data_IF_266544802157
#
_entry.id   IF_266544802157
#
_cell.length_a   1.000
_cell.length_b   1.000
_cell.length_c   1.000
_cell.angle_alpha   90.00
_cell.angle_beta   90.00
_cell.angle_gamma   90.00
#
_symmetry.space_group_name_H-M   'P 1'
#
loop_
_entity.id
_entity.type
_entity.pdbx_description
1 polymer ?
#
# COMPACT_ATOMS: atom_id res chain seq x y z
N UNK A 1 -31.70 45.70 51.01
CA UNK A 1 -31.80 43.77 50.27
C UNK A 1 -31.05 43.66 49.14
N UNK A 2 -29.76 43.50 48.91
CA UNK A 2 -29.11 43.28 47.80
C UNK A 2 -29.08 41.96 46.93
N UNK A 3 -29.66 42.10 46.04
CA UNK A 3 -29.83 40.19 45.69
C UNK A 3 -28.56 40.24 44.68
N UNK A 4 -27.68 39.37 45.09
CA UNK A 4 -26.96 39.23 43.96
C UNK A 4 -27.48 38.41 43.19
N UNK A 5 -27.53 38.54 41.56
CA UNK A 5 -27.77 37.35 40.99
C UNK A 5 -26.71 36.72 40.21
N UNK A 6 -26.29 35.38 40.53
CA UNK A 6 -24.76 34.26 40.31
C UNK A 6 -25.80 33.56 38.85
N UNK A 7 -25.05 34.05 37.73
CA UNK A 7 -25.25 33.57 36.43
C UNK A 7 -24.13 32.41 36.43
N UNK A 8 -24.95 31.17 36.31
CA UNK A 8 -23.99 29.76 35.98
C UNK A 8 -23.93 30.04 34.74
N UNK A 9 -22.69 30.39 33.86
CA UNK A 9 -22.53 29.77 32.66
C UNK A 9 -22.16 28.45 32.34
N UNK A 10 -22.94 27.75 31.65
CA UNK A 10 -23.36 26.41 31.65
C UNK A 10 -21.78 26.43 30.02
N UNK A 11 -20.71 25.90 30.08
CA UNK A 11 -19.66 25.44 29.47
C UNK A 11 -19.96 24.35 28.68
N UNK A 12 -20.80 24.10 27.73
CA UNK A 12 -21.31 23.07 27.06
C UNK A 12 -19.55 22.45 26.30
N UNK A 13 -18.99 21.68 26.67
CA UNK A 13 -17.39 20.96 26.67
C UNK A 13 -17.93 20.16 25.15
N UNK A 14 -17.78 20.59 23.52
CA UNK A 14 -18.31 19.99 22.75
C UNK A 14 -16.86 19.00 22.15
N UNK A 15 -17.22 17.37 22.44
CA UNK A 15 -16.60 16.72 22.26
C UNK A 15 -16.28 15.90 21.12
N UNK A 16 -15.65 16.99 20.06
CA UNK A 16 -15.52 16.62 18.68
C UNK A 16 -14.82 15.12 18.54
N UNK A 17 -15.58 14.02 18.50
CA UNK A 17 -15.35 12.76 18.46
C UNK A 17 -14.75 12.41 16.77
N UNK A 18 -13.13 12.82 16.94
CA UNK A 18 -12.27 12.62 15.61
C UNK A 18 -12.99 10.65 15.04
N UNK A 19 -14.17 10.59 14.34
CA UNK A 19 -13.97 9.40 13.90
C UNK A 19 -12.59 8.89 12.71
N UNK A 20 -11.42 8.57 12.98
CA UNK A 20 -10.68 7.73 12.23
C UNK A 20 -11.64 7.08 11.14
N UNK A 21 -11.89 7.71 10.26
CA UNK A 21 -12.49 6.96 8.78
C UNK A 21 -11.39 5.95 8.81
N UNK A 22 -11.67 5.02 9.14
CA UNK A 22 -10.96 3.49 8.11
C UNK A 22 -10.97 3.81 7.06
N UNK A 23 -9.90 3.61 6.39
CA UNK A 23 -9.85 3.49 5.00
C UNK A 23 -9.80 1.92 4.50
N UNK A 24 -10.80 2.25 3.36
CA UNK A 24 -11.59 1.32 3.19
C UNK A 24 -10.59 0.55 1.88
N UNK A 25 -10.46 -0.98 1.96
CA UNK A 25 -9.80 -1.00 1.29
C UNK A 25 -9.95 -1.26 -0.10
N UNK A 26 -9.42 -0.51 -1.16
CA UNK A 26 -9.42 -0.39 -2.45
C UNK A 26 -9.43 -1.67 -3.24
N UNK A 27 -10.42 -2.49 -4.04
CA UNK A 27 -10.28 -3.55 -4.69
C UNK A 27 -9.70 -3.28 -5.91
N UNK A 28 -9.53 -4.27 -6.82
CA UNK A 28 -8.84 -4.61 -8.41
C UNK A 28 -10.69 -3.82 -9.24
N UNK A 29 -9.99 -3.12 -10.42
CA UNK A 29 -11.42 -2.76 -11.22
C UNK A 29 -10.53 -2.51 -12.26
N UNK A 30 -11.02 -2.72 -13.80
CA UNK A 30 -10.90 -2.93 -14.88
C UNK A 30 -10.56 -1.09 -15.38
N UNK A 31 -10.97 -0.38 -14.50
CA UNK A 31 -10.74 1.22 -14.38
C UNK A 31 -9.06 1.59 -14.18
N UNK A 32 -8.46 0.96 -12.81
CA UNK A 32 -7.61 1.35 -12.52
C UNK A 32 -6.42 1.18 -13.41
N UNK A 33 -5.46 2.68 -13.86
CA UNK A 33 -4.42 2.21 -14.71
C UNK A 33 -3.58 1.31 -13.89
N UNK A 34 -2.00 1.02 -14.80
CA UNK A 34 -1.26 0.21 -14.28
C UNK A 34 -0.13 0.88 -13.24
N UNK A 35 0.20 2.22 -13.21
CA UNK A 35 1.28 2.51 -12.49
C UNK A 35 0.33 3.04 -11.06
N UNK A 36 -1.33 3.58 -11.06
CA UNK A 36 -2.00 3.49 -9.87
C UNK A 36 -1.72 1.59 -8.97
N UNK A 37 -2.08 1.10 -9.58
CA UNK A 37 -1.81 -0.60 -9.21
C UNK A 37 -0.94 -0.16 -8.15
N UNK A 38 0.18 0.05 -8.57
CA UNK A 38 1.32 0.02 -7.66
C UNK A 38 1.69 0.90 -6.40
N UNK A 39 1.05 2.16 -7.45
CA UNK A 39 0.80 3.72 -5.94
C UNK A 39 -0.28 2.81 -4.87
N UNK A 40 -1.08 2.42 -5.21
CA UNK A 40 -2.25 1.45 -4.63
C UNK A 40 -1.28 0.85 -3.13
N UNK A 41 -0.71 -0.37 -3.93
CA UNK A 41 0.14 -1.53 -3.43
C UNK A 41 1.14 -0.57 -2.32
N UNK A 42 1.97 0.23 -2.73
CA UNK A 42 3.26 1.00 -2.21
C UNK A 42 2.54 1.58 -0.94
N UNK A 43 1.43 2.81 -0.99
CA UNK A 43 0.93 3.77 -0.54
C UNK A 43 0.39 2.71 1.17
N UNK A 44 -0.19 1.22 0.45
CA UNK A 44 -0.52 0.38 1.58
C UNK A 44 1.00 0.49 2.48
N UNK A 45 1.74 -0.72 1.90
CA UNK A 45 3.18 -0.76 2.31
C UNK A 45 3.95 -0.01 3.21
N UNK A 46 3.67 1.55 2.60
CA UNK A 46 4.47 2.66 3.64
C UNK A 46 3.71 2.76 5.00
N UNK A 47 2.57 2.62 5.12
CA UNK A 47 1.43 2.66 6.02
C UNK A 47 1.10 1.38 6.20
N UNK A 48 1.66 0.72 6.60
CA UNK A 48 1.41 -1.02 6.76
C UNK A 48 0.58 -1.22 7.85
N UNK A 49 0.91 -0.73 9.15
CA UNK A 49 0.20 -1.48 10.19
C UNK A 49 -1.18 -0.06 10.20
N UNK A 50 -1.69 0.82 9.78
CA UNK A 50 -2.70 1.87 9.60
C UNK A 50 -3.98 1.34 8.82
N UNK A 51 -5.18 0.72 8.94
CA UNK A 51 -5.78 1.42 10.72
C UNK A 51 -5.05 0.35 11.25
N UNK A 52 -5.04 -0.97 11.46
CA UNK A 52 -4.52 -2.26 11.92
C UNK A 52 -3.40 -2.50 11.39
N UNK A 53 -2.47 -3.75 11.91
CA UNK A 53 -1.52 -4.23 12.06
C UNK A 53 -1.69 -4.86 10.19
N UNK A 54 -0.64 -5.24 9.66
CA UNK A 54 -1.16 -5.63 8.08
C UNK A 54 -1.81 -5.26 7.25
N UNK A 55 -2.60 -4.39 7.53
CA UNK A 55 -3.24 -3.62 7.11
C UNK A 55 -2.71 -3.61 5.29
N UNK A 56 -2.23 -2.70 5.22
CA UNK A 56 -0.76 -2.63 3.87
C UNK A 56 -0.69 -3.98 3.00
N UNK A 57 -0.30 -5.11 3.84
CA UNK A 57 0.13 -6.62 3.30
C UNK A 57 -1.22 -6.87 3.14
N UNK A 58 -2.61 -6.59 3.16
CA UNK A 58 -3.72 -7.02 2.59
C UNK A 58 -4.16 -6.12 1.78
N UNK A 59 -4.07 -4.57 1.87
CA UNK A 59 -3.62 -3.95 0.43
C UNK A 59 -3.32 -4.35 -1.19
N UNK A 60 -2.41 -4.70 -0.23
CA UNK A 60 -1.04 -5.48 -1.58
C UNK A 60 -1.40 -6.52 -2.13
N UNK A 61 -1.63 -7.72 -1.86
CA UNK A 61 -2.42 -8.90 -2.07
C UNK A 61 -3.67 -8.60 -2.87
N UNK A 62 -4.85 -7.69 -2.49
CA UNK A 62 -5.50 -7.55 -2.78
C UNK A 62 -5.58 -7.03 -4.56
N UNK A 63 -4.68 -6.54 -4.91
CA UNK A 63 -3.89 -6.46 -6.12
C UNK A 63 -2.94 -7.42 -6.95
N UNK A 64 -2.37 -8.47 -5.80
CA UNK A 64 -1.77 -9.62 -6.58
C UNK A 64 -2.08 -10.68 -7.53
N UNK A 65 -1.89 -11.09 -8.91
CA UNK A 65 -2.73 -11.58 -9.87
C UNK A 65 -2.82 -12.95 -9.67
N UNK A 66 -4.02 -13.51 -9.87
CA UNK A 66 -4.07 -15.10 -9.70
C UNK A 66 -2.50 -16.09 -9.95
N UNK A 67 -2.05 -15.73 -10.82
CA UNK A 67 -0.32 -16.39 -10.64
C UNK A 67 0.36 -16.46 -9.78
N UNK A 68 0.60 -14.87 -9.20
CA UNK A 68 1.42 -14.29 -8.13
C UNK A 68 0.90 -14.98 -6.95
N UNK A 69 -0.16 -14.51 -6.86
CA UNK A 69 -0.87 -15.79 -5.26
C UNK A 69 -0.77 -17.29 -5.01
N UNK A 70 -0.90 -17.71 -6.73
CA UNK A 70 -0.58 -19.51 -6.65
C UNK A 70 0.58 -19.61 -6.45
N UNK A 71 2.02 -18.63 -6.84
CA UNK A 71 3.12 -18.92 -6.26
C UNK A 71 3.23 -18.85 -4.92
N UNK A 72 2.97 -17.38 -4.56
CA UNK A 72 3.34 -16.47 -3.10
C UNK A 72 2.78 -16.83 -1.78
N UNK A 73 1.43 -16.85 -2.13
CA UNK A 73 -0.28 -17.35 -1.47
C UNK A 73 0.05 -18.58 -0.57
N UNK A 74 -1.06 -19.17 0.41
CA UNK A 74 -1.73 -17.87 0.83
C UNK A 74 -1.63 -16.84 1.59
N UNK A 75 -2.53 -15.89 1.97
CA UNK A 75 -2.18 -14.85 2.75
C UNK A 75 -1.18 -14.57 3.93
N UNK A 76 -1.10 -15.82 4.55
CA UNK A 76 -0.42 -15.87 5.56
C UNK A 76 0.90 -15.87 5.09
N UNK A 77 1.22 -16.89 4.10
CA UNK A 77 2.73 -16.93 3.73
C UNK A 77 2.88 -15.84 2.91
N UNK A 78 2.48 -15.22 2.28
CA UNK A 78 2.43 -13.96 1.64
C UNK A 78 2.91 -12.96 2.68
N UNK A 79 2.09 -12.37 3.65
CA UNK A 79 2.53 -11.65 5.23
C UNK A 79 4.04 -12.35 5.88
N UNK A 80 4.50 -13.66 5.78
CA UNK A 80 5.87 -14.16 6.35
C UNK A 80 6.53 -13.72 5.23
N UNK A 81 6.62 -13.70 3.86
CA UNK A 81 7.28 -13.48 3.04
C UNK A 81 7.89 -11.40 2.82
N UNK A 82 6.80 -11.11 2.86
CA UNK A 82 7.06 -9.43 3.28
C UNK A 82 7.50 -9.01 4.15
N UNK A 83 7.61 -10.07 5.58
CA UNK A 83 8.35 -9.43 7.25
C UNK A 83 9.63 -10.25 7.06
N UNK A 84 9.82 -11.06 5.93
CA UNK A 84 11.43 -11.91 6.25
C UNK A 84 12.45 -10.81 5.20
N UNK A 85 13.52 -11.53 5.47
CA UNK A 85 14.45 -10.21 5.24
C UNK A 85 14.82 -9.81 3.85
N UNK A 86 14.16 -10.44 2.87
CA UNK A 86 13.93 -10.10 1.29
C UNK A 86 13.30 -9.40 1.46
N UNK A 87 12.33 -8.51 1.51
CA UNK A 87 11.29 -7.92 1.28
C UNK A 87 10.52 -6.65 2.65
N UNK A 88 11.22 -6.98 3.72
CA UNK A 88 10.83 -6.28 5.22
C UNK A 88 11.20 -4.73 4.89
N UNK A 89 11.81 -4.18 4.39
CA UNK A 89 12.18 -3.43 4.35
C UNK A 89 11.34 -2.21 3.16
N UNK A 90 9.88 -2.96 2.62
CA UNK A 90 8.82 -2.43 1.77
C UNK A 90 7.64 -2.27 2.86
N UNK A 91 7.88 -2.56 4.06
CA UNK A 91 7.16 -2.65 5.15
C UNK A 91 7.34 -0.88 6.21
N UNK A 92 6.42 -0.25 6.09
CA UNK A 92 7.16 1.27 6.72
C UNK A 92 7.88 2.22 6.28
N UNK A 93 8.14 2.14 5.05
CA UNK A 93 9.25 2.24 4.35
C UNK A 93 9.16 4.11 4.37
N UNK A 94 10.26 5.23 3.86
CA UNK A 94 10.15 6.88 4.19
C UNK A 94 9.79 7.00 2.84
N UNK A 95 9.63 6.72 1.55
CA UNK A 95 9.66 7.13 0.21
C UNK A 95 10.11 6.38 -0.55
N UNK A 96 9.20 6.06 -1.97
CA UNK A 96 8.98 5.84 -3.05
C UNK A 96 9.03 6.41 -4.61
N UNK A 97 9.31 6.07 -5.37
CA UNK A 97 9.11 6.47 -6.62
C UNK A 97 8.78 5.37 -7.87
N UNK A 98 7.97 5.59 -8.56
CA UNK A 98 7.59 4.42 -9.53
C UNK A 98 8.27 5.24 -11.01
N UNK A 99 9.10 5.03 -11.96
CA UNK A 99 8.94 4.89 -13.13
C UNK A 99 8.74 3.92 -14.38
N UNK A 100 7.90 3.94 -15.17
CA UNK A 100 7.69 3.41 -16.34
C UNK A 100 8.93 2.61 -17.10
N UNK A 101 9.35 1.34 -17.00
CA UNK A 101 10.85 1.12 -17.62
C UNK A 101 10.54 0.34 -18.94
N UNK A 102 9.07 -0.75 -19.10
CA UNK A 102 9.03 -1.53 -20.59
C UNK A 102 7.51 -1.84 -20.56
N UNK A 103 7.19 -1.50 -21.96
CA UNK A 103 5.95 -2.02 -22.41
C UNK A 103 5.37 -3.32 -23.41
N UNK A 104 4.83 -4.20 -23.08
CA UNK A 104 4.30 -5.21 -23.61
C UNK A 104 2.73 -5.26 -24.22
N UNK A 105 2.32 -6.14 -24.90
CA UNK A 105 1.23 -6.22 -24.77
C UNK A 105 0.46 -7.41 -23.51
N UNK A 106 -0.13 -6.91 -23.04
CA UNK A 106 -0.78 -6.74 -21.60
C UNK A 106 -0.06 -6.95 -20.51
N UNK A 107 1.03 -6.31 -20.85
CA UNK A 107 1.66 -6.04 -19.35
C UNK A 107 2.63 -4.80 -19.29
N UNK A 108 3.26 -3.99 -18.35
CA UNK A 108 3.65 -3.05 -18.02
C UNK A 108 5.04 -3.47 -17.28
N UNK A 109 6.09 -2.82 -17.13
CA UNK A 109 7.06 -3.11 -15.92
C UNK A 109 7.52 -1.43 -15.63
N UNK A 110 7.54 -1.50 -14.25
CA UNK A 110 8.43 -0.12 -13.39
C UNK A 110 9.33 -0.78 -12.62
N UNK A 111 10.65 0.44 -13.17
CA UNK A 111 11.43 0.50 -11.85
C UNK A 111 11.05 1.49 -10.80
N UNK A 112 11.29 0.65 -9.42
CA UNK A 112 10.07 1.17 -8.16
C UNK A 112 11.41 1.31 -7.41
N UNK A 113 11.57 2.70 -7.29
CA UNK A 113 12.89 3.26 -6.21
C UNK A 113 12.21 2.73 -4.61
N UNK A 114 13.13 2.57 -3.99
CA UNK A 114 12.18 3.22 -2.40
C UNK A 114 13.46 3.54 -1.31
N UNK A 115 13.14 4.05 -0.40
CA UNK A 115 14.17 4.50 1.01
C UNK A 115 13.62 4.09 1.68
N UNK A 116 14.19 3.19 2.14
CA UNK A 116 14.05 1.98 3.34
C UNK A 116 13.99 3.48 4.37
N UNK A 117 13.62 2.84 5.86
CA UNK A 117 13.72 3.87 7.06
C UNK A 117 15.50 3.73 7.67
N UNK A 118 16.12 2.94 7.24
CA UNK A 118 17.45 3.27 7.50
C UNK A 118 18.37 4.43 6.22
N UNK A 119 17.84 4.54 5.70
CA UNK A 119 18.36 5.50 4.15
C UNK A 119 18.70 5.08 3.04
N UNK A 120 18.83 3.73 2.78
CA UNK A 120 19.19 2.83 1.79
C UNK A 120 18.37 2.86 0.66
N UNK A 121 18.49 3.27 -0.86
CA UNK A 121 17.40 3.47 -1.41
C UNK A 121 17.33 2.02 -2.22
N UNK A 122 16.60 1.00 -2.36
CA UNK A 122 16.38 -0.21 -3.14
C UNK A 122 15.65 0.21 -4.30
N UNK A 123 15.88 -0.59 -5.19
CA UNK A 123 15.65 -0.69 -6.65
C UNK A 123 14.56 -1.67 -6.73
N UNK A 124 13.77 -1.58 -7.06
CA UNK A 124 12.66 -3.15 -7.87
C UNK A 124 12.28 -2.71 -9.31
N UNK A 125 12.22 -4.45 -9.82
CA UNK A 125 11.24 -4.53 -11.19
C UNK A 125 9.94 -5.10 -10.78
N UNK A 126 9.24 -4.35 -11.10
CA UNK A 126 7.45 -4.41 -10.73
C UNK A 126 6.69 -4.80 -11.95
N UNK A 127 6.29 -5.57 -12.32
CA UNK A 127 5.40 -5.97 -13.56
C UNK A 127 3.86 -6.02 -12.95
N UNK A 128 3.35 -5.53 -13.64
CA UNK A 128 1.87 -5.29 -13.84
C UNK A 128 1.23 -5.65 -14.92
N UNK A 129 0.11 -6.91 -15.02
CA UNK A 129 -0.37 -7.57 -16.00
C UNK A 129 -1.66 -7.85 -16.04
N UNK A 130 -2.61 -7.57 -17.19
CA UNK A 130 -3.87 -7.47 -17.33
C UNK A 130 -4.50 -8.82 -17.13
N UNK A 131 -5.50 -9.10 -16.20
CA UNK A 131 -5.68 -10.66 -16.12
C UNK A 131 -7.09 -11.03 -17.34
N UNK A 132 -6.61 -11.59 -17.98
CA UNK A 132 -7.35 -12.21 -19.06
C UNK A 132 -8.70 -13.22 -18.85
N UNK A 133 -9.11 -13.31 -17.46
CA UNK A 133 -10.16 -14.56 -17.33
C UNK A 133 -10.85 -14.43 -16.11
N UNK A 134 -12.06 -14.95 -15.65
CA UNK A 134 -12.56 -14.81 -14.37
C UNK A 134 -12.79 -13.28 -13.40
N UNK A 135 -13.01 -13.81 -11.84
CA UNK A 135 -13.13 -12.76 -11.23
C UNK A 135 -12.65 -10.85 -11.41
N UNK A 136 -11.31 -11.26 -11.90
CA UNK A 136 -10.40 -9.78 -11.96
C UNK A 136 -10.11 -9.55 -13.84
N UNK A 137 -11.41 -10.32 -14.39
CA UNK A 137 -10.86 -10.17 -15.74
C UNK A 137 -10.54 -8.62 -16.08
N UNK A 138 -10.11 -8.38 -16.74
CA UNK A 138 -9.34 -6.72 -17.60
C UNK A 138 -8.96 -5.81 -16.66
N UNK A 139 -8.81 -6.40 -15.28
CA UNK A 139 -8.20 -5.54 -14.10
C UNK A 139 -6.45 -5.66 -14.36
N UNK A 140 -5.41 -4.67 -14.18
CA UNK A 140 -4.49 -4.71 -13.81
C UNK A 140 -3.90 -5.30 -13.09
N UNK A 141 -3.20 -6.08 -12.69
CA UNK A 141 -2.77 -6.64 -10.89
C UNK A 141 -0.99 -7.62 -11.12
N UNK A 142 -0.52 -7.04 -10.12
CA UNK A 142 0.76 -7.76 -10.10
C UNK A 142 1.26 -8.89 -10.34
N UNK A 143 1.73 -9.20 -10.70
CA UNK A 143 2.36 -10.32 -11.32
C UNK A 143 3.55 -11.12 -10.73
N UNK A 144 4.22 -10.34 -10.86
CA UNK A 144 5.81 -10.23 -10.47
C UNK A 144 6.74 -9.02 -9.54
N UNK A 145 7.45 -9.32 -8.21
CA UNK A 145 8.17 -7.88 -7.78
C UNK A 145 9.71 -8.66 -8.02
N UNK A 146 10.45 -8.22 -8.51
CA UNK A 146 11.99 -8.41 -8.06
C UNK A 146 12.67 -8.61 -6.29
N UNK A 147 13.68 -9.30 -6.42
CA UNK A 147 14.76 -9.18 -4.93
C UNK A 147 14.46 -7.65 -5.07
N UNK A 148 14.98 -7.15 -4.14
CA UNK A 148 15.92 -5.81 -3.87
C UNK A 148 17.23 -5.80 -5.06
N UNK A 149 17.15 -4.73 -5.11
CA UNK A 149 19.10 -4.17 -5.68
C UNK A 149 19.23 -2.78 -4.99
N UNK A 150 20.57 -2.68 -4.63
CA UNK A 150 20.50 -1.54 -3.81
C UNK A 150 21.15 -0.36 -5.17
N UNK A 151 20.44 0.98 -4.75
CA UNK A 151 20.69 1.34 -5.49
C UNK A 151 21.11 2.76 -5.25
N UNK A 152 21.42 3.38 -4.05
CA UNK A 152 22.02 4.12 -3.52
C UNK A 152 21.98 4.54 -2.06
N UNK A 153 22.37 5.62 -1.25
CA UNK A 153 21.80 6.23 -0.01
C UNK A 153 21.28 7.27 -0.07
N UNK A 154 20.14 7.80 0.57
CA UNK A 154 18.91 8.69 0.78
C UNK A 154 20.00 9.99 1.28
N UNK A 155 19.46 10.88 1.10
CA UNK A 155 20.94 12.04 1.43
C UNK A 155 19.90 12.66 2.70
#
# INVERSE_FOLDING_TARGET
MLYRKIAIIFMTLFLFSHAASARDMVVPSPDIAPAEVIAIQLNGLQYNDMPETDAGIRQAWAFAHPRNRAATGPLPRFTMMLKGPGYEMMLNHASHEIRPAKIGEGWRQFDVFMEAGNGDVMQFAWIVEKVTEGRYRDCWMTVAVSAPRLSGQGS
#
